data_IF_238251603177
#
_entry.id   IF_238251603177
#
_cell.length_a   1.000
_cell.length_b   1.000
_cell.length_c   1.000
_cell.angle_alpha   90.00
_cell.angle_beta   90.00
_cell.angle_gamma   90.00
#
_symmetry.space_group_name_H-M   'P 1'
#
loop_
_entity.id
_entity.type
_entity.pdbx_description
1 polymer ?
#
# COMPACT_ATOMS: atom_id res chain seq x y z
N UNK A 1 -3.82 2.22 19.61
CA UNK A 1 -3.54 2.68 18.31
C UNK A 1 -2.25 2.81 18.16
N UNK A 2 -1.77 2.34 16.86
CA UNK A 2 -0.17 2.25 16.54
C UNK A 2 -0.67 3.90 15.44
N UNK A 3 0.77 4.71 15.50
CA UNK A 3 0.97 5.97 15.11
C UNK A 3 0.99 5.43 13.74
N UNK A 4 0.64 5.73 12.91
CA UNK A 4 1.09 6.02 11.41
C UNK A 4 2.15 7.16 11.07
N UNK A 5 3.42 7.57 10.71
CA UNK A 5 4.28 8.19 10.74
C UNK A 5 4.43 8.18 8.81
N UNK A 6 4.50 9.29 8.20
CA UNK A 6 4.58 9.82 6.91
C UNK A 6 5.75 10.18 6.29
N UNK A 7 6.61 8.72 5.79
CA UNK A 7 8.01 9.15 5.07
C UNK A 7 7.49 10.53 3.87
N UNK A 8 8.86 11.09 3.62
CA UNK A 8 8.85 12.27 2.90
C UNK A 8 8.56 12.10 1.56
N UNK A 9 9.01 10.52 1.26
CA UNK A 9 9.00 10.07 -0.08
C UNK A 9 7.51 9.55 -0.14
N UNK A 10 6.88 8.76 0.54
CA UNK A 10 5.47 8.78 0.74
C UNK A 10 4.52 9.98 -0.22
N UNK A 11 5.00 11.19 1.30
CA UNK A 11 4.45 12.67 0.43
C UNK A 11 4.44 12.44 -0.66
N UNK A 12 5.63 12.86 -0.85
CA UNK A 12 5.94 13.28 -2.33
C UNK A 12 4.90 12.17 -3.61
N UNK A 13 5.07 11.54 -3.27
CA UNK A 13 4.15 10.37 -4.24
C UNK A 13 2.42 10.41 -4.60
N UNK A 14 2.51 11.11 -2.93
CA UNK A 14 1.22 11.22 -3.37
C UNK A 14 0.22 12.45 -3.66
N UNK A 15 1.36 13.43 -3.64
CA UNK A 15 1.02 14.53 -3.55
C UNK A 15 0.87 14.56 -5.57
N UNK A 16 2.17 13.62 -6.28
CA UNK A 16 2.52 13.45 -7.74
C UNK A 16 1.02 12.96 -8.11
N UNK A 17 0.17 11.99 -7.35
CA UNK A 17 -0.99 11.36 -7.82
C UNK A 17 -2.30 12.06 -7.29
N UNK A 18 -2.25 13.21 -6.98
CA UNK A 18 -3.50 13.64 -5.65
C UNK A 18 -4.49 14.05 -7.00
N UNK A 19 -3.93 14.56 -8.64
CA UNK A 19 -4.56 15.05 -9.39
C UNK A 19 -5.87 14.08 -9.95
N UNK A 20 -6.08 12.53 -9.38
CA UNK A 20 -6.58 11.54 -10.29
C UNK A 20 -8.22 11.63 -9.91
N UNK A 21 -8.13 11.90 -8.43
CA UNK A 21 -9.61 11.48 -7.90
C UNK A 21 -9.87 12.43 -6.23
N UNK A 22 -9.28 11.99 -5.67
CA UNK A 22 -9.01 11.52 -4.28
C UNK A 22 -8.64 12.97 -3.19
N UNK A 23 -9.46 13.87 -2.77
CA UNK A 23 -9.09 15.38 -2.15
C UNK A 23 -9.02 15.05 -0.54
N UNK A 24 -8.44 13.53 -0.21
CA UNK A 24 -7.87 13.21 0.97
C UNK A 24 -6.42 13.35 1.36
N UNK A 25 -6.04 13.73 2.41
CA UNK A 25 -4.97 13.92 2.59
C UNK A 25 -4.31 12.79 2.97
N UNK A 26 -3.06 12.63 2.55
CA UNK A 26 -2.14 11.65 2.77
C UNK A 26 -1.81 10.68 4.32
N UNK A 27 -2.33 11.31 5.18
CA UNK A 27 -2.04 10.66 6.86
C UNK A 27 -3.47 10.39 6.81
N UNK A 28 -4.62 10.53 6.58
CA UNK A 28 -6.20 9.99 6.50
C UNK A 28 -5.78 8.53 5.50
N UNK A 29 -5.46 8.61 4.36
CA UNK A 29 -5.53 7.47 3.56
C UNK A 29 -4.79 7.06 4.24
N UNK A 30 -3.47 6.84 4.87
CA UNK A 30 -2.31 6.17 5.04
C UNK A 30 -3.32 5.13 6.20
N UNK A 31 -3.85 5.69 7.31
CA UNK A 31 -4.86 5.09 8.32
C UNK A 31 -5.96 4.42 8.12
N UNK A 32 -6.75 4.74 6.72
CA UNK A 32 -7.35 3.76 6.44
C UNK A 32 -6.95 2.76 5.72
N UNK A 33 -5.85 2.88 4.78
CA UNK A 33 -4.90 1.71 4.00
C UNK A 33 -4.88 0.86 4.95
N UNK A 34 -3.84 0.95 5.89
CA UNK A 34 -3.71 0.29 7.23
C UNK A 34 -4.52 -0.55 7.94
N UNK A 35 -5.85 -0.02 8.24
CA UNK A 35 -6.77 -0.49 8.83
C UNK A 35 -7.86 -1.28 7.92
N UNK A 36 -7.88 -1.02 7.02
CA UNK A 36 -9.09 -1.56 6.01
C UNK A 36 -8.62 -1.91 4.61
N UNK A 37 -7.13 -1.70 4.37
CA UNK A 37 -6.54 -2.59 3.38
C UNK A 37 -6.75 -3.94 3.35
N UNK A 38 -6.72 -4.58 2.25
CA UNK A 38 -6.27 -6.44 2.01
C UNK A 38 -4.94 -6.41 2.50
N UNK A 39 -4.68 -7.39 3.14
CA UNK A 39 -2.86 -7.59 2.82
C UNK A 39 -2.58 -8.35 2.22
N UNK A 40 -1.42 -8.48 1.48
CA UNK A 40 -0.65 -8.99 0.65
C UNK A 40 -1.08 -10.62 0.21
N UNK A 41 -0.53 -10.85 1.96
CA UNK A 41 -0.88 -12.73 1.87
C UNK A 41 -2.16 -12.99 1.26
N UNK A 42 -3.24 -12.27 1.43
CA UNK A 42 -4.39 -12.74 0.53
C UNK A 42 -4.36 -12.34 -1.17
N UNK A 43 -3.31 -12.67 -1.83
CA UNK A 43 -3.36 -12.56 -2.61
C UNK A 43 -2.42 -13.95 -3.50
N UNK A 44 -1.76 -14.39 -2.25
CA UNK A 44 -1.10 -15.61 -2.68
C UNK A 44 -1.90 -17.00 -3.37
N UNK A 45 -1.54 -17.09 -4.81
CA UNK A 45 -1.65 -17.85 -5.76
C UNK A 45 -2.42 -17.24 -6.48
N UNK A 46 -2.87 -16.05 -6.49
CA UNK A 46 -3.31 -15.28 -7.59
C UNK A 46 -2.39 -14.38 -8.87
N UNK A 47 -3.23 -13.88 -9.55
CA UNK A 47 -2.57 -13.26 -10.53
C UNK A 47 -1.88 -12.27 -10.67
N UNK A 48 -2.26 -11.44 -9.04
CA UNK A 48 -1.52 -10.35 -8.58
C UNK A 48 -0.53 -10.30 -7.52
N UNK A 49 -0.57 -11.36 -7.07
CA UNK A 49 0.95 -12.33 -6.47
C UNK A 49 2.23 -11.75 -6.96
N UNK A 50 2.35 -11.92 -7.92
CA UNK A 50 3.68 -11.73 -8.79
C UNK A 50 3.66 -10.21 -8.83
N UNK A 51 2.61 -9.09 -9.04
CA UNK A 51 3.08 -7.76 -9.36
C UNK A 51 3.46 -7.17 -7.73
N UNK A 52 2.86 -7.78 -6.86
CA UNK A 52 2.87 -7.22 -5.35
C UNK A 52 4.22 -7.94 -4.58
N UNK A 53 5.19 -9.22 -5.43
CA UNK A 53 6.09 -9.21 -4.63
C UNK A 53 7.41 -8.35 -5.41
N UNK A 54 6.93 -8.12 -6.69
CA UNK A 54 7.86 -7.29 -7.62
C UNK A 54 8.03 -5.50 -7.20
N UNK A 55 6.92 -5.11 -6.21
CA UNK A 55 6.98 -3.90 -5.59
C UNK A 55 7.36 -3.90 -4.23
N UNK A 56 7.30 -5.47 -3.72
CA UNK A 56 8.39 -5.54 -2.13
C UNK A 56 9.52 -5.56 -2.29
N UNK A 57 9.74 -6.29 -3.60
CA UNK A 57 11.38 -6.30 -3.99
C UNK A 57 12.27 -4.80 -4.01
N UNK A 58 11.29 -4.09 -4.59
CA UNK A 58 12.03 -2.70 -5.36
C UNK A 58 12.31 -1.67 -4.10
N UNK A 59 11.25 -2.11 -3.20
CA UNK A 59 11.45 -1.28 -1.98
C UNK A 59 11.94 -1.82 -1.09
N UNK A 60 13.08 -2.44 -0.57
CA UNK A 60 13.81 -3.70 -0.14
C UNK A 60 13.61 -2.61 1.67
N UNK A 61 13.58 -4.05 2.55
CA UNK A 61 13.04 -3.94 3.74
C UNK A 61 12.92 -4.81 4.89
N UNK A 62 13.00 -4.69 6.17
CA UNK A 62 12.61 -6.12 7.27
C UNK A 62 11.25 -5.75 7.32
N UNK A 63 10.42 -6.44 7.85
CA UNK A 63 9.26 -6.51 8.50
C UNK A 63 8.73 -5.11 7.39
N UNK A 64 8.84 -5.20 6.00
CA UNK A 64 7.67 -4.08 5.40
C UNK A 64 6.25 -5.35 5.57
N UNK A 65 5.32 -4.24 5.69
CA UNK A 65 3.43 -4.80 5.42
C UNK A 65 3.22 -4.19 4.08
N UNK A 66 2.40 -4.88 3.59
CA UNK A 66 2.14 -4.34 2.24
C UNK A 66 0.42 -4.08 2.28
N UNK A 67 -0.40 -3.22 1.93
CA UNK A 67 -1.94 -3.18 2.02
C UNK A 67 -2.41 -2.89 0.96
N UNK A 68 -3.15 -3.42 -0.04
CA UNK A 68 -3.83 -2.93 -1.18
C UNK A 68 -5.32 -2.18 -1.23
N UNK A 69 -5.17 -0.90 -1.08
CA UNK A 69 -6.58 -0.01 -0.80
C UNK A 69 -6.69 0.61 -1.99
N UNK A 70 -7.79 0.38 -2.51
CA UNK A 70 -8.44 1.51 -3.70
C UNK A 70 -7.73 0.67 -4.59
N UNK A 71 -7.00 1.82 -5.60
CA UNK A 71 -6.12 1.33 -6.47
C UNK A 71 -4.44 1.98 -6.66
N UNK A 72 -4.44 1.10 -5.39
CA UNK A 72 -2.36 1.74 -4.66
C UNK A 72 -2.71 0.78 -3.81
N UNK A 73 -0.90 0.53 -4.00
CA UNK A 73 -0.68 -0.39 -3.24
C UNK A 73 0.00 0.75 -1.93
N UNK A 74 0.24 0.11 -0.59
CA UNK A 74 0.58 1.03 0.82
C UNK A 74 1.37 -0.04 1.27
N UNK A 75 3.01 0.32 1.31
CA UNK A 75 4.23 -0.15 1.84
C UNK A 75 4.33 0.90 2.40
N UNK A 76 3.90 -0.19 4.35
CA UNK A 76 4.47 0.03 5.32
C UNK A 76 6.09 -0.64 6.06
N UNK A 77 6.65 -0.21 6.71
CA UNK A 77 7.36 -0.76 7.62
C UNK A 77 7.19 -0.32 8.91
N UNK A 78 7.77 -1.15 9.69
CA UNK A 78 7.38 -1.14 11.21
C UNK A 78 8.98 -0.78 11.83
N UNK A 79 8.69 0.23 12.97
CA UNK A 79 9.50 1.09 13.34
C UNK A 79 9.61 0.72 15.30
N UNK A 80 10.43 1.40 15.75
CA UNK A 80 10.17 0.63 17.19
C UNK A 80 9.01 1.57 17.87
N UNK A 81 8.23 2.66 17.23
CA UNK A 81 7.67 3.00 18.14
C UNK A 81 6.32 3.37 16.99
N UNK A 82 6.21 2.63 15.95
CA UNK A 82 4.87 2.92 15.10
C UNK A 82 5.59 2.04 13.50
N UNK A 83 4.57 3.20 12.99
CA UNK A 83 4.68 2.54 11.43
C UNK A 83 4.61 3.38 10.70
N UNK A 84 5.81 3.18 9.70
CA UNK A 84 6.29 4.15 8.60
C UNK A 84 5.38 4.22 7.24
N UNK A 85 4.84 4.79 6.98
CA UNK A 85 4.62 4.99 5.57
C UNK A 85 5.97 4.61 4.77
N UNK A 86 6.24 3.59 3.74
CA UNK A 86 7.11 4.23 2.89
C UNK A 86 6.92 4.62 1.76
N UNK A 87 6.04 4.33 1.16
CA UNK A 87 5.78 4.40 -0.28
C UNK A 87 4.37 4.21 -0.77
N UNK A 88 3.56 4.91 -1.43
CA UNK A 88 2.29 4.40 -2.45
C UNK A 88 2.62 4.10 -3.83
N UNK A 89 2.34 3.14 -4.30
CA UNK A 89 2.00 3.12 -5.74
C UNK A 89 0.56 2.92 -6.50
N UNK A 90 1.11 3.21 -7.53
CA UNK A 90 0.02 3.33 -8.17
C UNK A 90 -0.51 1.53 -8.80
N UNK A 91 -1.98 0.91 -8.77
CA UNK A 91 -1.46 -0.16 -9.82
C UNK A 91 -2.10 -0.15 -10.98
N UNK A 92 -0.70 -1.06 -11.53
CA UNK A 92 -1.52 -0.19 -13.26
C UNK A 92 -2.77 -0.84 -13.52
N UNK A 93 -4.00 0.01 -14.71
CA UNK A 93 -4.98 -0.28 -14.52
C UNK A 93 -5.24 -1.87 -14.88
N UNK A 94 -4.45 -2.56 -15.71
CA UNK A 94 -4.43 -3.96 -16.58
C UNK A 94 -4.48 -5.02 -15.01
N UNK A 95 -4.19 -4.77 -13.75
CA UNK A 95 -4.35 -5.05 -12.88
C UNK A 95 -5.16 -4.72 -11.98
N UNK A 96 -6.39 -3.77 -12.19
CA UNK A 96 -7.33 -3.60 -11.37
C UNK A 96 -7.95 -4.40 -11.19
N UNK A 97 -8.90 -5.17 -12.15
CA UNK A 97 -9.39 -6.50 -11.68
C UNK A 97 -8.91 -7.55 -10.88
N UNK A 98 -7.61 -7.78 -11.02
CA UNK A 98 -7.29 -8.61 -10.13
C UNK A 98 -6.77 -8.76 -9.06
N UNK A 99 -7.18 -7.41 -8.26
CA UNK A 99 -7.37 -6.85 -6.75
C UNK A 99 -8.24 -7.66 -6.73
N UNK A 100 -9.16 -7.79 -6.94
CA UNK A 100 -10.79 -8.32 -6.29
C UNK A 100 -10.81 -9.66 -6.32
N UNK A 101 -9.82 -10.52 -6.42
CA UNK A 101 -9.00 -12.18 -6.40
C UNK A 101 -8.98 -12.44 -4.94
N UNK A 102 -8.63 -11.70 -3.91
CA UNK A 102 -7.95 -11.69 -2.88
C UNK A 102 -9.25 -12.86 -2.43
N UNK A 103 -8.37 -13.64 -1.90
CA UNK A 103 -8.61 -14.83 -1.04
C UNK A 103 -9.76 -14.34 0.41
N UNK A 104 -10.66 -14.47 0.57
CA UNK A 104 -11.35 -14.12 1.40
C UNK A 104 -11.55 -15.37 2.46
N UNK A 105 -10.70 -15.45 3.31
CA UNK A 105 -10.91 -16.96 3.92
C UNK A 105 -10.76 -16.39 5.87
#
# INVERSE_FOLDING_TARGET
METIIISDHAFKRWRERKNLTYNISISKIARQAYARGVEAERYEGTPFESYLKYTAEKFRGNNQLLRVYKNYVFIYGKVDDGIVLITVMEIPEKFWYAKNYAIMK
#
